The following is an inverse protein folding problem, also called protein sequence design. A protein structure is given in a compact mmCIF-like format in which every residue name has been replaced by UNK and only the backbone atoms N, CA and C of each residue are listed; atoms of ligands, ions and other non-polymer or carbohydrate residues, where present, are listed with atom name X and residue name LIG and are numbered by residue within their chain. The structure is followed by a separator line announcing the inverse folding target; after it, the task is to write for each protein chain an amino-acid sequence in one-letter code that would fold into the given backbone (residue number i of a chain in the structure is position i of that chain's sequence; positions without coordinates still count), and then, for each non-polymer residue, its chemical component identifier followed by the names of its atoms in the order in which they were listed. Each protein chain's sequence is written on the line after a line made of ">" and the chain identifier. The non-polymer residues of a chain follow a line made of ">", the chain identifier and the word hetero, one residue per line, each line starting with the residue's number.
data_IF_901194872499
#
_entry.id   IF_901194872499
#
_cell.length_a   1.000
_cell.length_b   1.000
_cell.length_c   1.000
_cell.angle_alpha   90.00
_cell.angle_beta   90.00
_cell.angle_gamma   90.00
#
_symmetry.space_group_name_H-M   'P 1'
#
loop_
_entity.id
_entity.type
_entity.pdbx_description
1 polymer ?
#
# COMPACT_ATOMS: atom_id res chain seq x y z
N UNK A 1 -19.85 -11.11 21.94
CA UNK A 1 -19.71 -10.21 20.67
C UNK A 1 -18.79 -10.26 20.10
N UNK A 2 -18.33 -10.80 18.81
CA UNK A 2 -17.21 -10.54 18.32
C UNK A 2 -16.92 -8.51 17.44
N UNK A 3 -15.37 -8.38 17.67
CA UNK A 3 -15.38 -7.13 17.80
C UNK A 3 -15.30 -6.82 16.19
N UNK A 4 -16.33 -5.97 15.75
CA UNK A 4 -16.62 -5.35 14.33
C UNK A 4 -15.27 -4.16 14.16
N UNK A 5 -14.51 -3.96 15.46
CA UNK A 5 -13.29 -3.17 15.37
C UNK A 5 -12.61 -3.66 15.20
N UNK A 6 -12.06 -5.26 14.98
CA UNK A 6 -10.79 -5.85 15.20
C UNK A 6 -10.68 -5.91 13.68
N UNK A 7 -11.76 -6.40 12.89
CA UNK A 7 -11.46 -6.41 11.18
C UNK A 7 -11.51 -5.56 10.66
N UNK A 8 -11.81 -4.14 10.98
CA UNK A 8 -11.44 -2.70 10.76
C UNK A 8 -10.17 -1.97 10.56
N UNK A 9 -9.70 -2.54 11.69
CA UNK A 9 -8.79 -1.78 12.29
C UNK A 9 -7.37 -2.61 11.91
N UNK A 10 -7.60 -4.19 11.27
CA UNK A 10 -6.54 -4.64 10.76
C UNK A 10 -6.36 -4.40 9.37
N UNK A 11 -7.38 -3.93 8.47
CA UNK A 11 -7.32 -3.56 7.62
C UNK A 11 -6.79 -2.53 7.09
N UNK A 12 -6.90 -1.26 7.95
CA UNK A 12 -6.72 0.02 8.45
C UNK A 12 -4.94 -0.07 8.10
N UNK A 13 -4.57 -0.78 8.98
CA UNK A 13 -3.31 -0.95 9.56
C UNK A 13 -2.37 -1.34 8.27
N UNK A 14 -3.10 -2.40 7.65
CA UNK A 14 -2.31 -3.38 6.32
C UNK A 14 -2.28 -2.10 5.38
N UNK A 15 -3.29 -1.06 4.75
CA UNK A 15 -3.53 -0.08 4.53
C UNK A 15 -2.47 0.93 4.25
N UNK A 16 -1.93 1.18 5.64
CA UNK A 16 -1.36 1.81 6.33
C UNK A 16 0.13 1.72 5.96
N UNK A 17 0.16 0.43 6.07
CA UNK A 17 1.83 0.03 5.99
C UNK A 17 2.24 -0.12 3.99
N UNK A 18 1.26 -0.37 3.53
CA UNK A 18 1.23 0.05 2.25
C UNK A 18 1.66 0.91 1.68
N UNK A 19 0.82 2.02 1.73
CA UNK A 19 1.38 3.28 2.22
C UNK A 19 2.46 3.93 1.75
N UNK A 20 2.67 3.71 3.36
CA UNK A 20 3.84 4.35 3.85
C UNK A 20 4.56 3.65 2.84
N UNK A 21 4.91 2.64 2.48
CA UNK A 21 6.17 1.76 1.98
C UNK A 21 6.08 2.18 0.48
N UNK A 22 5.04 2.71 -0.42
CA UNK A 22 5.43 3.63 -1.66
C UNK A 22 5.89 4.77 -1.36
N UNK A 23 5.44 5.58 -0.06
CA UNK A 23 6.51 6.84 0.22
C UNK A 23 7.20 7.06 0.66
N UNK A 24 7.92 6.11 1.00
CA UNK A 24 9.44 5.92 1.38
C UNK A 24 10.28 5.38 0.60
N UNK A 25 9.48 4.58 -0.57
CA UNK A 25 10.39 4.53 -2.29
C UNK A 25 10.24 5.25 -3.17
N UNK A 26 9.13 6.44 -3.10
CA UNK A 26 9.10 7.62 -3.96
C UNK A 26 10.08 8.59 -3.26
N UNK A 27 10.14 8.75 -2.00
CA UNK A 27 11.23 9.65 -1.32
C UNK A 27 12.70 9.57 -1.67
N UNK A 28 13.41 7.97 -1.50
CA UNK A 28 14.04 7.44 -2.33
C UNK A 28 14.78 7.30 -3.55
N UNK A 29 13.35 8.24 -4.39
CA UNK A 29 13.34 8.26 -5.56
C UNK A 29 13.27 6.93 -7.03
N UNK A 30 13.18 6.06 -6.01
CA UNK A 30 12.67 4.62 -7.05
C UNK A 30 12.34 4.83 -8.27
N UNK A 31 12.36 4.26 -9.53
CA UNK A 31 11.76 4.19 -10.27
C UNK A 31 10.27 3.18 -10.15
N UNK A 32 8.95 4.17 -10.64
CA UNK A 32 7.29 3.31 -10.44
C UNK A 32 7.46 2.11 -10.70
N UNK A 33 8.23 1.53 -11.73
CA UNK A 33 8.01 -0.06 -12.03
C UNK A 33 8.60 -0.71 -11.04
N UNK A 34 10.21 -0.53 -10.31
CA UNK A 34 10.39 -0.78 -9.64
C UNK A 34 9.41 -1.07 -7.84
N UNK A 35 8.99 0.38 -7.65
CA UNK A 35 8.02 0.66 -6.81
C UNK A 35 6.87 -0.56 -6.74
N UNK A 36 6.26 -0.35 -7.88
CA UNK A 36 5.09 -1.48 -8.46
C UNK A 36 5.70 -3.33 -7.68
N UNK A 37 6.73 -3.44 -8.60
CA UNK A 37 7.57 -4.90 -8.33
C UNK A 37 7.53 -4.98 -6.99
N UNK A 38 7.95 -4.32 -6.54
CA UNK A 38 8.37 -4.70 -4.98
C UNK A 38 6.98 -4.33 -4.23
N UNK A 39 6.16 -3.78 -3.85
CA UNK A 39 4.89 -3.37 -3.20
C UNK A 39 4.04 -4.79 -3.39
N UNK A 40 4.44 -5.66 -4.90
CA UNK A 40 3.57 -6.77 -5.20
C UNK A 40 4.12 -7.61 -4.37
N UNK A 41 5.72 -7.92 -4.49
CA UNK A 41 6.23 -8.45 -3.68
C UNK A 41 6.04 -8.91 -2.59
N UNK A 42 6.21 -7.81 -1.71
CA UNK A 42 6.15 -7.73 -0.03
C UNK A 42 4.92 -7.85 0.36
N UNK A 43 3.53 -7.40 -0.20
CA UNK A 43 2.39 -7.79 0.28
C UNK A 43 1.56 -8.41 -0.43
N UNK A 44 2.40 -9.33 -1.56
CA UNK A 44 1.67 -10.39 -2.25
C UNK A 44 0.24 -9.51 -3.36
N UNK A 45 0.17 -8.24 -3.42
CA UNK A 45 -0.50 -8.12 -4.08
C UNK A 45 -0.75 -8.31 -5.70
N UNK A 46 -1.70 -8.21 -6.39
CA UNK A 46 -1.84 -8.35 -7.67
C UNK A 46 -1.54 -6.93 -8.13
N UNK A 47 -1.10 -6.55 -9.68
CA UNK A 47 -0.72 -6.30 -10.58
C UNK A 47 -1.59 -5.01 -10.55
N UNK A 48 -2.91 -4.91 -10.38
CA UNK A 48 -4.42 -3.94 -10.60
C UNK A 48 -4.26 -3.39 -8.84
N UNK A 49 -4.09 -4.15 -8.11
CA UNK A 49 -4.25 -3.58 -6.41
C UNK A 49 -3.29 -2.77 -6.33
N UNK A 50 -1.95 -3.26 -6.97
CA UNK A 50 -0.77 -2.28 -6.59
C UNK A 50 -1.02 -1.31 -7.32
N UNK A 51 -1.28 -0.77 -8.63
CA UNK A 51 -1.29 -0.12 -9.16
C UNK A 51 -2.54 1.30 -8.61
N UNK A 52 -3.63 0.74 -8.01
CA UNK A 52 -4.90 1.06 -7.57
C UNK A 52 -4.18 2.16 -6.18
N UNK A 53 -3.29 1.65 -5.09
CA UNK A 53 -3.04 1.81 -4.53
C UNK A 53 -1.51 3.15 -4.75
N UNK A 54 -1.11 2.75 -5.68
CA UNK A 54 0.13 3.65 -6.34
C UNK A 54 -1.08 5.25 -6.86
N UNK A 55 -1.79 4.99 -7.61
CA UNK A 55 -2.62 5.86 -7.94
C UNK A 55 -3.36 6.52 -6.99
N UNK A 56 -3.47 6.08 -5.83
CA UNK A 56 -3.90 6.93 -4.56
C UNK A 56 -3.39 8.13 -4.87
N UNK A 57 -3.17 9.31 -4.96
CA UNK A 57 -2.47 10.34 -4.38
C UNK A 57 -3.33 11.04 -3.32
N UNK A 58 -3.52 11.28 -1.65
CA UNK A 58 -3.91 12.32 -1.47
C UNK A 58 -3.80 13.65 -1.97
N UNK A 59 -4.57 14.48 -2.52
CA UNK A 59 -4.85 15.78 -2.69
C UNK A 59 -4.21 16.25 -1.18
N UNK A 60 -3.01 16.54 -0.81
CA UNK A 60 -2.59 17.38 0.18
C UNK A 60 -2.07 18.99 -0.09
#
# INVERSE_FOLDING_TARGET
>A
MCNLSEGVERKGIEKGRIYGTIEVYRDDKLPEDEILKRIRQKFSLTEDEAKEYMAYRECV
#
